data_IF_529570799977
#
_entry.id   IF_529570799977
#
_cell.length_a   1.000
_cell.length_b   1.000
_cell.length_c   1.000
_cell.angle_alpha   90.00
_cell.angle_beta   90.00
_cell.angle_gamma   90.00
#
_symmetry.space_group_name_H-M   'P 1'
#
loop_
_entity.id
_entity.type
_entity.pdbx_description
1 polymer ?
#
# COMPACT_ATOMS: atom_id res chain seq x y z
N UNK A 1 0.88 -43.93 -38.13
CA UNK A 1 1.36 -45.27 -37.72
C UNK A 1 0.85 -46.43 -36.62
N UNK A 2 1.12 -47.53 -36.96
CA UNK A 2 0.44 -48.41 -35.91
C UNK A 2 1.80 -48.74 -34.93
N UNK A 3 1.68 -48.83 -33.78
CA UNK A 3 2.68 -49.37 -32.79
C UNK A 3 2.07 -49.88 -31.54
N UNK A 4 2.58 -50.55 -30.59
CA UNK A 4 2.47 -51.13 -29.39
C UNK A 4 2.78 -50.21 -28.17
N UNK A 5 1.89 -49.92 -27.25
CA UNK A 5 1.86 -48.76 -26.39
C UNK A 5 3.04 -49.17 -25.86
N UNK A 6 3.75 -48.83 -25.22
CA UNK A 6 4.83 -49.42 -24.34
C UNK A 6 4.11 -49.33 -22.19
N UNK A 7 2.74 -48.57 -22.49
CA UNK A 7 1.98 -48.76 -20.76
C UNK A 7 0.63 -50.03 -21.35
N UNK A 8 -0.03 -49.82 -22.08
CA UNK A 8 -1.20 -50.67 -21.89
C UNK A 8 -1.08 -51.69 -22.86
N UNK A 9 0.42 -52.05 -23.14
CA UNK A 9 0.89 -53.02 -24.36
C UNK A 9 -0.27 -53.25 -25.54
N UNK A 10 -1.25 -52.89 -26.00
CA UNK A 10 -2.37 -52.88 -26.50
C UNK A 10 -1.47 -52.10 -28.18
N UNK A 11 -1.93 -53.03 -29.31
CA UNK A 11 -1.57 -52.14 -30.78
C UNK A 11 -2.52 -50.78 -30.90
N UNK A 12 -1.90 -49.95 -31.08
CA UNK A 12 -2.72 -48.54 -31.14
C UNK A 12 -2.05 -47.51 -32.40
N UNK A 13 -3.48 -46.90 -32.70
CA UNK A 13 -2.47 -45.88 -34.38
C UNK A 13 -2.60 -44.89 -33.54
N UNK A 14 -1.53 -44.04 -33.96
CA UNK A 14 -0.50 -42.71 -33.91
C UNK A 14 -0.95 -41.95 -35.20
N UNK A 15 -1.43 -40.82 -35.10
CA UNK A 15 -1.79 -40.15 -36.76
C UNK A 15 -0.52 -38.67 -36.42
N UNK A 16 0.03 -39.23 -37.59
CA UNK A 16 1.24 -38.25 -37.15
C UNK A 16 0.67 -36.94 -38.43
N UNK A 17 -0.40 -36.64 -39.23
CA UNK A 17 -0.74 -36.09 -39.95
C UNK A 17 -1.29 -36.15 -41.17
N UNK A 18 -2.27 -35.06 -41.96
CA UNK A 18 -2.97 -35.08 -43.06
C UNK A 18 -1.77 -34.39 -44.42
N UNK A 19 -1.94 -35.26 -45.36
CA UNK A 19 -1.41 -34.90 -46.26
C UNK A 19 -2.51 -33.82 -47.17
N UNK A 20 -2.53 -32.78 -47.93
CA UNK A 20 -0.25 -32.20 -48.13
C UNK A 20 0.50 -31.13 -46.96
N UNK A 21 -0.79 -31.09 -45.91
CA UNK A 21 0.11 -30.31 -44.71
C UNK A 21 1.34 -31.51 -44.31
N UNK A 22 1.25 -32.33 -44.28
CA UNK A 22 2.60 -32.90 -44.39
C UNK A 22 3.22 -33.94 -45.02
N UNK A 23 4.24 -33.19 -45.84
CA UNK A 23 4.68 -33.78 -46.65
C UNK A 23 5.85 -35.26 -46.22
N UNK A 24 5.88 -35.80 -46.90
CA UNK A 24 7.09 -37.73 -46.76
C UNK A 24 8.18 -37.03 -46.02
N UNK A 25 8.87 -36.61 -46.29
CA UNK A 25 9.76 -35.97 -45.26
C UNK A 25 9.50 -35.67 -43.72
N UNK A 26 8.89 -34.71 -43.75
CA UNK A 26 8.32 -34.28 -42.26
C UNK A 26 7.46 -35.64 -41.91
N UNK A 27 6.81 -36.17 -42.75
CA UNK A 27 5.95 -37.94 -42.17
C UNK A 27 7.21 -38.79 -41.16
N UNK A 28 8.20 -38.62 -42.16
CA UNK A 28 9.23 -39.80 -42.11
C UNK A 28 9.70 -39.01 -40.20
N UNK A 29 10.54 -38.07 -40.36
CA UNK A 29 11.08 -37.63 -39.18
C UNK A 29 9.57 -37.36 -37.57
N UNK A 30 8.44 -37.28 -37.97
CA UNK A 30 7.53 -37.68 -36.91
C UNK A 30 7.65 -39.29 -36.49
N UNK A 31 7.51 -39.56 -37.36
CA UNK A 31 7.52 -40.97 -37.45
C UNK A 31 8.98 -42.01 -36.41
N UNK A 32 10.20 -41.42 -36.92
CA UNK A 32 11.38 -41.58 -35.74
C UNK A 32 11.33 -41.19 -34.82
N UNK A 33 10.62 -40.14 -34.47
CA UNK A 33 10.13 -39.21 -33.36
C UNK A 33 9.77 -40.13 -31.84
N UNK A 34 8.68 -40.46 -33.05
CA UNK A 34 7.71 -41.18 -32.21
C UNK A 34 7.96 -42.60 -32.01
N UNK A 35 9.05 -43.46 -32.91
CA UNK A 35 9.58 -44.69 -32.30
C UNK A 35 10.50 -44.15 -31.51
N UNK A 36 11.45 -43.26 -31.14
CA UNK A 36 12.28 -43.38 -29.58
C UNK A 36 11.50 -42.81 -28.77
N UNK A 37 10.32 -42.52 -28.74
CA UNK A 37 9.58 -41.80 -27.37
C UNK A 37 9.25 -43.51 -26.49
N UNK A 38 8.90 -44.75 -27.93
CA UNK A 38 8.39 -46.01 -27.87
C UNK A 38 9.38 -46.76 -27.21
N UNK A 39 10.47 -46.30 -27.45
CA UNK A 39 11.91 -47.13 -27.39
C UNK A 39 11.97 -46.54 -25.58
N UNK A 40 12.19 -45.27 -24.99
CA UNK A 40 12.30 -44.47 -24.06
C UNK A 40 10.84 -44.92 -22.75
N UNK A 41 9.69 -46.09 -23.62
CA UNK A 41 8.96 -45.87 -22.83
C UNK A 41 7.62 -45.28 -22.43
N UNK A 42 7.49 -44.03 -22.97
CA UNK A 42 7.06 -43.37 -23.53
C UNK A 42 5.96 -43.58 -24.53
N UNK A 43 4.47 -43.42 -24.19
CA UNK A 43 3.37 -43.44 -25.28
C UNK A 43 3.29 -42.17 -26.10
N UNK A 44 3.44 -42.13 -27.38
CA UNK A 44 3.35 -41.04 -27.96
C UNK A 44 2.10 -40.29 -28.39
N UNK A 45 0.85 -40.94 -27.91
CA UNK A 45 -0.34 -40.75 -28.31
C UNK A 45 -0.67 -40.09 -26.93
N UNK A 46 -0.62 -40.56 -25.38
CA UNK A 46 -0.55 -39.96 -24.68
C UNK A 46 0.40 -38.86 -24.38
N UNK A 47 1.70 -38.39 -24.78
CA UNK A 47 2.36 -37.24 -25.15
C UNK A 47 1.94 -36.34 -25.81
N UNK A 48 1.22 -36.76 -26.85
CA UNK A 48 0.82 -35.54 -27.74
C UNK A 48 -0.40 -34.76 -27.26
N UNK A 49 -1.21 -35.93 -26.40
CA UNK A 49 -2.52 -35.38 -25.83
C UNK A 49 -2.17 -34.33 -24.58
N UNK A 50 -1.56 -34.88 -23.62
CA UNK A 50 -0.41 -34.17 -22.57
C UNK A 50 0.01 -32.87 -23.09
N UNK A 51 0.38 -32.55 -23.96
CA UNK A 51 1.00 -31.67 -24.66
C UNK A 51 0.04 -30.33 -25.22
N UNK A 52 -0.94 -31.25 -25.98
CA UNK A 52 -1.86 -30.50 -26.12
C UNK A 52 -2.87 -30.06 -25.01
N UNK A 53 -3.29 -30.73 -23.99
CA UNK A 53 -3.47 -30.25 -22.76
C UNK A 53 -3.29 -28.83 -21.85
N UNK A 54 -1.65 -29.40 -21.82
CA UNK A 54 -0.56 -28.04 -21.80
C UNK A 54 -0.44 -27.02 -22.14
N UNK A 55 -0.69 -27.18 -23.58
CA UNK A 55 -1.17 -25.46 -24.24
C UNK A 55 -2.42 -25.29 -24.19
N UNK A 56 -3.04 -26.09 -23.73
CA UNK A 56 -4.54 -25.00 -23.84
C UNK A 56 -5.21 -24.66 -22.43
N UNK A 57 -4.18 -25.09 -21.59
CA UNK A 57 -4.09 -24.70 -20.28
C UNK A 57 -2.93 -23.27 -19.78
N UNK A 58 -2.18 -23.77 -20.59
CA UNK A 58 -1.61 -22.62 -21.18
C UNK A 58 -1.88 -21.18 -21.52
N UNK A 59 -2.83 -21.06 -22.38
CA UNK A 59 -3.57 -20.50 -23.38
C UNK A 59 -4.61 -19.67 -22.16
N UNK A 60 -5.34 -20.69 -21.39
CA UNK A 60 -6.89 -20.05 -20.03
C UNK A 60 -5.62 -19.54 -18.97
N UNK A 61 -4.50 -19.94 -18.44
CA UNK A 61 -4.09 -19.25 -17.06
C UNK A 61 -2.93 -18.30 -17.65
N UNK A 62 -3.36 -17.29 -18.01
CA UNK A 62 -2.32 -15.96 -18.60
C UNK A 62 -2.10 -15.48 -17.12
N UNK A 63 -0.94 -14.70 -17.43
CA UNK A 63 -0.68 -14.05 -15.69
C UNK A 63 -1.91 -12.93 -15.25
N UNK A 64 -2.09 -12.19 -16.27
CA UNK A 64 -3.62 -11.33 -15.92
C UNK A 64 -4.64 -12.24 -15.13
N UNK A 65 -5.25 -13.40 -15.76
CA UNK A 65 -6.09 -13.89 -15.25
C UNK A 65 -5.68 -14.94 -14.07
N UNK A 66 -4.30 -15.40 -13.62
CA UNK A 66 -4.02 -15.72 -12.46
C UNK A 66 -3.65 -14.72 -11.09
N UNK A 67 -3.48 -13.47 -11.63
CA UNK A 67 -3.55 -11.99 -11.09
C UNK A 67 -4.64 -11.93 -10.30
N UNK A 68 -5.41 -12.01 -11.19
CA UNK A 68 -7.20 -11.39 -11.02
C UNK A 68 -7.77 -12.39 -9.76
N UNK A 69 -7.67 -13.41 -9.86
CA UNK A 69 -7.75 -14.65 -9.35
C UNK A 69 -7.21 -14.48 -7.91
N UNK A 70 -5.75 -14.16 -7.77
CA UNK A 70 -5.01 -14.67 -6.52
C UNK A 70 -5.56 -13.01 -5.65
N UNK A 71 -5.59 -12.19 -6.62
CA UNK A 71 -5.96 -10.85 -5.74
C UNK A 71 -7.77 -10.73 -5.45
N UNK A 72 -8.61 -11.48 -6.08
CA UNK A 72 -9.81 -11.38 -5.42
C UNK A 72 -10.12 -12.44 -4.61
N UNK A 73 -9.36 -13.21 -4.31
CA UNK A 73 -9.14 -14.33 -3.27
C UNK A 73 -8.58 -13.62 -1.74
N UNK A 74 -7.41 -12.51 -2.04
CA UNK A 74 -6.79 -11.56 -0.92
C UNK A 74 -7.92 -11.21 -0.72
N UNK A 75 -8.62 -10.30 -1.74
CA UNK A 75 -9.60 -9.33 -1.05
C UNK A 75 -10.59 -9.62 -0.53
N UNK A 76 -11.36 -10.67 -0.73
CA UNK A 76 -12.16 -11.51 0.18
C UNK A 76 -11.75 -11.79 1.79
N UNK A 77 -10.67 -11.16 2.29
CA UNK A 77 -10.30 -11.31 3.97
C UNK A 77 -9.97 -9.94 4.03
N UNK A 78 -11.03 -9.10 4.86
CA UNK A 78 -10.48 -8.34 5.30
C UNK A 78 -9.55 -7.85 6.37
N UNK A 79 -9.61 -8.72 7.03
CA UNK A 79 -8.02 -8.66 8.25
C UNK A 79 -6.57 -8.99 7.13
N UNK A 80 -6.71 -9.17 6.52
CA UNK A 80 -5.41 -8.62 5.13
C UNK A 80 -5.51 -7.58 4.42
N UNK A 81 -6.53 -7.13 3.64
CA UNK A 81 -6.54 -5.66 2.92
C UNK A 81 -7.80 -5.34 2.83
N UNK A 82 -7.73 -3.67 3.16
CA UNK A 82 -8.84 -3.20 3.01
C UNK A 82 -9.30 -3.14 1.64
N UNK A 83 -10.00 -2.14 1.18
CA UNK A 83 -10.77 -2.21 0.32
C UNK A 83 -9.70 -1.52 -0.64
N UNK A 84 -9.41 0.33 -0.12
CA UNK A 84 -8.65 0.78 -0.79
C UNK A 84 -6.95 0.41 -1.26
N UNK A 85 -6.56 -0.44 -0.22
CA UNK A 85 -5.37 -1.19 -0.81
C UNK A 85 -5.72 -2.11 -1.64
N UNK A 86 -6.68 -2.87 -1.83
CA UNK A 86 -6.95 -3.65 -3.08
C UNK A 86 -7.13 -3.21 -4.64
N UNK A 87 -8.05 -2.21 -4.16
CA UNK A 87 -7.93 -1.17 -5.19
C UNK A 87 -6.88 -0.93 -6.09
N UNK A 88 -5.73 -0.27 -4.90
CA UNK A 88 -4.30 0.11 -5.49
C UNK A 88 -3.01 -1.19 -5.98
N UNK A 89 -3.73 -1.71 -5.50
CA UNK A 89 -2.43 -2.98 -5.86
C UNK A 89 -2.83 -3.61 -7.32
N UNK A 90 -4.70 -3.75 -7.57
CA UNK A 90 -4.84 -4.15 -8.88
C UNK A 90 -4.53 -3.10 -10.23
N UNK A 91 -5.04 -1.93 -9.86
CA UNK A 91 -4.43 -0.42 -10.48
C UNK A 91 -3.13 -0.55 -10.92
N UNK A 92 -2.34 -0.83 -9.94
CA UNK A 92 -1.17 -0.90 -10.21
C UNK A 92 -0.39 -2.01 -11.13
N UNK A 93 -0.94 -2.92 -11.10
CA UNK A 93 -0.40 -4.22 -11.95
C UNK A 93 -1.30 -4.09 -13.39
N UNK A 94 -2.62 -3.51 -13.30
CA UNK A 94 -3.05 -2.89 -14.97
C UNK A 94 -2.39 -1.28 -15.66
N UNK A 95 -1.49 -1.03 -14.66
CA UNK A 95 -0.74 0.04 -15.31
C UNK A 95 0.39 -0.22 -15.70
N UNK A 96 1.71 -1.02 -14.78
CA UNK A 96 2.63 -1.03 -14.77
C UNK A 96 2.91 -2.19 -15.41
N UNK A 97 2.33 -4.04 -15.21
CA UNK A 97 2.42 -5.00 -15.77
C UNK A 97 1.88 -5.96 -16.71
N UNK A 98 0.28 -5.99 -16.96
CA UNK A 98 -0.21 -6.37 -17.64
C UNK A 98 -0.20 -5.67 -18.89
N UNK A 99 0.03 -4.91 -19.07
CA UNK A 99 0.18 -4.02 -20.65
C UNK A 99 1.80 -4.98 -21.46
N UNK A 100 2.53 -5.38 -20.87
CA UNK A 100 3.03 -6.08 -21.05
C UNK A 100 3.19 -7.75 -21.00
N UNK A 101 2.64 -8.61 -19.73
CA UNK A 101 2.64 -9.83 -19.49
C UNK A 101 1.49 -10.04 -19.15
N UNK A 102 0.75 -9.44 -19.40
CA UNK A 102 -1.08 -9.87 -18.86
C UNK A 102 -1.29 -11.27 -20.09
N UNK A 103 -1.59 -11.03 -20.93
CA UNK A 103 -1.49 -12.01 -21.97
C UNK A 103 -0.36 -13.24 -21.88
N UNK A 104 0.37 -13.07 -21.66
CA UNK A 104 1.00 -14.46 -21.42
C UNK A 104 0.83 -15.32 -20.73
N UNK A 105 1.10 -16.57 -21.05
CA UNK A 105 0.55 -17.78 -20.11
C UNK A 105 2.20 -17.56 -18.98
N UNK A 106 1.29 -18.22 -17.45
CA UNK A 106 1.95 -17.72 -16.50
C UNK A 106 3.65 -18.12 -16.77
N UNK A 107 3.37 -19.67 -17.02
CA UNK A 107 4.42 -20.55 -16.97
C UNK A 107 5.45 -20.52 -18.09
N UNK A 108 5.61 -19.47 -18.75
CA UNK A 108 6.05 -19.36 -20.17
C UNK A 108 7.35 -17.75 -19.47
N UNK A 109 6.73 -17.08 -18.58
CA UNK A 109 7.41 -16.01 -18.26
C UNK A 109 8.65 -16.27 -17.43
N UNK A 110 9.51 -15.60 -17.63
CA UNK A 110 11.01 -15.92 -17.64
C UNK A 110 11.49 -14.80 -16.88
N UNK A 111 12.51 -14.73 -15.98
CA UNK A 111 13.22 -13.57 -15.22
C UNK A 111 13.57 -12.06 -15.64
N UNK A 112 14.53 -12.45 -17.01
CA UNK A 112 14.52 -11.52 -17.61
C UNK A 112 13.27 -10.40 -18.21
N UNK A 113 12.05 -10.75 -18.87
CA UNK A 113 10.74 -10.59 -18.74
C UNK A 113 10.05 -9.86 -17.89
N UNK A 114 9.93 -10.04 -16.45
CA UNK A 114 9.64 -9.79 -15.25
C UNK A 114 10.42 -8.51 -14.98
N UNK A 115 11.94 -8.45 -14.82
CA UNK A 115 13.16 -7.60 -14.56
C UNK A 115 12.86 -6.33 -16.13
N UNK A 116 12.84 -6.32 -17.21
CA UNK A 116 12.36 -5.42 -18.10
C UNK A 116 11.33 -4.68 -17.31
N UNK A 117 10.16 -5.09 -17.39
CA UNK A 117 9.26 -4.49 -16.80
C UNK A 117 9.26 -3.61 -15.67
N UNK A 118 9.98 -4.13 -14.71
CA UNK A 118 10.50 -3.17 -13.26
C UNK A 118 11.30 -2.27 -13.67
N UNK A 119 12.52 -2.51 -14.68
CA UNK A 119 13.18 -1.59 -15.00
C UNK A 119 12.70 -0.35 -15.47
N UNK A 120 11.55 -0.66 -16.57
CA UNK A 120 11.07 0.60 -17.48
C UNK A 120 10.51 1.24 -16.28
N UNK A 121 9.75 0.38 -15.11
CA UNK A 121 9.43 1.82 -13.91
C UNK A 121 10.40 2.47 -13.20
N UNK A 122 11.76 1.99 -13.72
CA UNK A 122 12.68 2.42 -12.64
C UNK A 122 13.31 3.82 -13.44
N UNK A 123 13.49 3.28 -15.27
CA UNK A 123 13.31 4.21 -15.96
C UNK A 123 12.82 5.50 -16.21
N UNK A 124 11.49 5.20 -15.59
CA UNK A 124 10.51 6.96 -15.34
C UNK A 124 10.53 7.87 -13.92
N UNK A 125 11.64 7.21 -12.61
CA UNK A 125 11.93 7.83 -11.89
C UNK A 125 11.40 7.16 -10.83
N UNK A 126 10.53 6.16 -10.90
CA UNK A 126 9.89 5.20 -9.92
C UNK A 126 10.17 4.45 -9.05
N UNK A 127 11.50 4.51 -8.43
CA UNK A 127 11.56 3.79 -7.65
C UNK A 127 11.14 2.47 -6.41
N UNK A 128 10.50 3.85 -5.78
CA UNK A 128 9.48 3.11 -4.77
C UNK A 128 8.34 2.16 -4.84
N UNK A 129 7.73 3.02 -6.96
CA UNK A 129 6.75 1.94 -7.13
C UNK A 129 7.25 0.65 -8.20
N UNK A 130 8.76 0.64 -8.18
CA UNK A 130 9.33 -0.43 -8.90
C UNK A 130 9.12 -1.66 -7.61
N UNK A 131 9.83 -1.40 -6.62
CA UNK A 131 9.54 -2.06 -5.37
C UNK A 131 8.36 -2.83 -5.16
N UNK A 132 7.35 -1.90 -4.80
CA UNK A 132 5.84 -2.25 -4.74
C UNK A 132 5.25 -3.34 -5.58
N UNK A 133 5.52 -3.02 -6.88
CA UNK A 133 5.28 -3.44 -8.16
C UNK A 133 5.90 -5.13 -7.87
N UNK A 134 6.71 -5.18 -7.73
CA UNK A 134 7.94 -6.53 -7.71
C UNK A 134 7.25 -7.43 -6.72
N UNK A 135 7.18 -6.70 -5.47
CA UNK A 135 6.47 -7.32 -4.31
C UNK A 135 5.30 -8.02 -4.52
N UNK A 136 4.56 -7.06 -5.39
CA UNK A 136 3.34 -7.57 -5.86
C UNK A 136 3.41 -8.82 -6.98
N UNK A 137 4.09 -8.80 -8.09
CA UNK A 137 4.29 -9.75 -8.90
C UNK A 137 5.23 -10.69 -8.01
N UNK A 138 6.22 -10.85 -7.34
CA UNK A 138 6.89 -11.99 -6.67
C UNK A 138 5.63 -13.19 -5.60
N UNK A 139 4.46 -12.35 -4.95
CA UNK A 139 3.22 -12.88 -4.44
C UNK A 139 2.33 -13.85 -5.51
N UNK A 140 1.85 -13.24 -6.98
CA UNK A 140 1.09 -13.58 -7.71
C UNK A 140 2.41 -14.59 -8.46
N UNK A 141 3.42 -15.07 -8.65
CA UNK A 141 4.29 -16.26 -9.32
C UNK A 141 4.46 -17.22 -7.55
N UNK A 142 4.74 -16.89 -6.76
CA UNK A 142 4.58 -17.79 -5.45
C UNK A 142 2.81 -18.41 -5.62
N UNK A 143 2.23 -17.53 -5.57
CA UNK A 143 0.77 -17.74 -6.06
C UNK A 143 0.48 -18.99 -6.63
N UNK A 144 1.16 -18.78 -7.80
CA UNK A 144 1.22 -19.84 -9.44
C UNK A 144 1.96 -21.14 -8.66
N UNK A 145 2.54 -21.50 -8.25
CA UNK A 145 3.66 -22.27 -8.40
C UNK A 145 2.96 -22.65 -6.60
N UNK A 146 2.62 -22.20 -6.18
CA UNK A 146 1.72 -23.42 -5.17
C UNK A 146 0.58 -24.26 -5.60
N UNK A 147 0.12 -23.58 -6.54
CA UNK A 147 -0.76 -23.96 -7.69
C UNK A 147 -0.73 -24.70 -8.68
N UNK A 148 0.77 -24.75 -8.47
CA UNK A 148 1.29 -25.59 -9.72
C UNK A 148 1.05 -25.23 -10.95
N UNK A 149 0.84 -23.99 -11.32
CA UNK A 149 0.59 -23.20 -12.43
C UNK A 149 2.20 -22.92 -13.22
N UNK A 150 3.08 -22.91 -12.24
CA UNK A 150 4.26 -22.18 -12.81
C UNK A 150 5.92 -23.27 -12.11
N UNK A 151 6.75 -23.79 -12.82
CA UNK A 151 7.58 -24.55 -11.66
C UNK A 151 8.47 -24.23 -10.65
N UNK A 152 8.97 -22.62 -11.21
CA UNK A 152 9.08 -21.85 -10.22
C UNK A 152 8.93 -20.35 -9.89
N UNK A 153 9.54 -19.41 -9.21
CA UNK A 153 8.46 -18.35 -9.43
C UNK A 153 10.43 -17.23 -9.79
N UNK A 154 9.51 -16.61 -11.33
CA UNK A 154 10.78 -16.08 -11.95
C UNK A 154 11.57 -14.87 -11.53
N UNK A 155 10.10 -14.19 -10.42
CA UNK A 155 10.55 -13.03 -9.60
C UNK A 155 11.66 -12.87 -8.54
N UNK A 156 12.13 -14.44 -7.87
CA UNK A 156 12.20 -14.28 -6.68
C UNK A 156 13.85 -13.45 -6.04
N UNK A 157 14.53 -13.70 -7.05
CA UNK A 157 15.61 -13.45 -7.05
C UNK A 157 15.83 -11.56 -7.16
N UNK A 158 14.90 -10.98 -8.31
CA UNK A 158 15.10 -9.68 -8.91
C UNK A 158 14.81 -8.50 -7.76
N UNK A 159 14.94 -8.91 -6.50
CA UNK A 159 14.75 -7.49 -5.31
C UNK A 159 16.23 -6.94 -5.82
N UNK A 160 17.45 -7.94 -5.53
CA UNK A 160 18.80 -7.48 -5.94
C UNK A 160 19.19 -6.75 -7.03
N UNK A 161 18.42 -6.76 -7.87
CA UNK A 161 18.35 -6.19 -9.27
C UNK A 161 17.68 -4.58 -9.42
N UNK A 162 17.20 -4.14 -8.40
CA UNK A 162 16.35 -2.97 -8.26
C UNK A 162 17.43 -1.72 -7.87
N UNK A 163 17.11 -0.95 -7.68
CA UNK A 163 17.42 0.68 -7.10
C UNK A 163 17.55 0.45 -5.56
N UNK A 164 17.98 0.10 -5.27
CA UNK A 164 17.85 0.73 -3.70
C UNK A 164 17.71 1.93 -3.05
N UNK A 165 16.48 2.37 -2.73
CA UNK A 165 15.39 3.44 -2.40
C UNK A 165 16.30 3.91 -0.89
N UNK A 166 17.06 4.77 -0.60
CA UNK A 166 16.72 5.33 1.23
C UNK A 166 15.53 5.85 1.32
N UNK A 167 14.60 5.43 2.20
CA UNK A 167 13.59 6.15 3.17
C UNK A 167 14.21 7.12 3.32
N UNK A 168 14.21 8.39 2.77
CA UNK A 168 14.05 9.66 3.70
C UNK A 168 13.03 10.02 4.87
N UNK A 169 12.96 10.59 5.58
CA UNK A 169 11.90 11.25 6.64
C UNK A 169 11.03 11.51 5.54
N UNK A 170 9.91 12.14 6.12
CA UNK A 170 8.84 12.98 5.40
C UNK A 170 9.30 14.70 5.71
N UNK A 171 9.54 15.65 4.71
CA UNK A 171 10.32 17.06 5.12
C UNK A 171 9.10 17.38 6.15
N UNK A 172 9.86 18.19 7.50
CA UNK A 172 9.81 18.89 8.41
C UNK A 172 10.67 19.67 8.99
N UNK A 173 10.20 20.46 10.00
CA UNK A 173 11.17 21.49 10.37
C UNK A 173 10.87 21.70 11.73
N UNK A 174 12.43 21.99 12.56
CA UNK A 174 12.20 21.66 13.93
C UNK A 174 13.06 23.35 13.93
N UNK A 175 13.85 24.09 13.60
CA UNK A 175 13.63 25.36 14.08
C UNK A 175 12.81 26.00 14.55
N UNK A 176 12.64 26.84 15.99
CA UNK A 176 11.76 27.94 16.42
C UNK A 176 11.06 28.42 16.01
N UNK A 177 12.19 29.43 15.14
CA UNK A 177 12.20 30.46 14.29
C UNK A 177 11.04 30.23 13.19
N UNK A 178 11.51 29.32 12.64
CA UNK A 178 11.07 28.55 11.09
C UNK A 178 9.73 27.63 11.50
N UNK A 179 9.23 27.04 12.46
CA UNK A 179 7.87 26.59 13.18
C UNK A 179 7.06 27.73 13.24
N UNK A 180 7.88 29.09 14.13
CA UNK A 180 6.66 29.99 13.91
C UNK A 180 6.52 30.65 13.27
N UNK A 181 7.07 30.84 12.11
CA UNK A 181 6.39 31.40 10.59
C UNK A 181 5.44 30.33 9.93
N UNK A 182 5.83 29.24 10.09
CA UNK A 182 4.32 28.21 9.26
C UNK A 182 3.34 28.07 9.93
N UNK A 183 3.46 28.31 11.34
CA UNK A 183 2.38 28.37 11.60
C UNK A 183 1.54 29.84 11.36
N UNK A 184 2.12 31.04 11.48
CA UNK A 184 1.45 32.16 11.42
C UNK A 184 1.22 31.87 9.76
N UNK A 185 1.95 31.43 8.83
CA UNK A 185 1.19 31.27 7.32
C UNK A 185 0.28 30.46 7.37
N UNK A 186 -0.07 29.55 8.24
CA UNK A 186 -1.24 28.36 8.44
C UNK A 186 -2.34 29.10 8.61
N UNK A 187 -2.29 29.95 9.73
CA UNK A 187 -3.66 30.67 10.34
C UNK A 187 -4.11 31.71 9.10
N UNK A 188 -3.11 32.70 8.33
CA UNK A 188 -3.26 33.45 7.48
C UNK A 188 -3.62 32.99 6.04
N UNK A 189 -3.84 31.51 6.06
CA UNK A 189 -4.67 30.00 5.14
C UNK A 189 -5.72 30.78 3.88
N UNK A 190 -5.78 31.61 2.95
CA UNK A 190 -7.00 32.19 2.57
C UNK A 190 -7.76 30.91 1.47
N UNK A 191 -7.69 29.91 1.58
CA UNK A 191 -8.78 28.89 1.30
C UNK A 191 -9.99 28.39 1.74
N UNK A 192 -10.51 27.21 2.03
CA UNK A 192 -11.70 26.73 2.79
C UNK A 192 -10.97 26.19 4.16
N UNK A 193 -12.03 27.47 5.62
CA UNK A 193 -12.30 27.34 6.50
C UNK A 193 -11.63 25.64 7.26
N UNK A 194 -12.36 24.92 6.40
CA UNK A 194 -11.95 23.04 6.62
C UNK A 194 -10.71 23.22 6.60
N UNK A 195 -9.80 23.17 5.78
CA UNK A 195 -8.46 23.16 5.19
C UNK A 195 -7.35 24.02 6.21
N UNK A 196 -8.16 25.36 6.43
CA UNK A 196 -7.29 25.99 7.36
C UNK A 196 -6.86 25.52 8.52
N UNK A 197 -8.53 24.85 9.10
CA UNK A 197 -8.67 24.49 10.56
C UNK A 197 -7.96 23.32 10.88
N UNK A 198 -8.04 22.28 9.44
CA UNK A 198 -7.24 20.90 10.38
C UNK A 198 -6.05 21.06 9.78
N UNK A 199 -5.14 22.28 8.98
CA UNK A 199 -3.86 22.39 9.12
C UNK A 199 -3.06 23.16 10.42
N UNK A 200 -4.41 23.88 10.85
CA UNK A 200 -4.00 24.54 12.59
C UNK A 200 -4.02 23.85 13.62
N UNK A 201 -4.59 22.55 13.96
CA UNK A 201 -5.07 21.33 14.71
C UNK A 201 -3.84 20.59 14.15
N UNK A 202 -3.33 20.40 13.32
CA UNK A 202 -2.25 19.05 12.85
C UNK A 202 -0.73 19.37 13.75
N UNK A 203 -0.48 20.77 13.97
CA UNK A 203 0.90 20.58 14.80
C UNK A 203 0.52 20.13 16.33
N UNK A 204 -0.70 20.72 16.76
CA UNK A 204 -0.80 20.72 18.25
C UNK A 204 -1.52 19.00 18.58
N UNK A 205 -1.81 18.09 17.98
CA UNK A 205 -2.65 16.48 18.15
C UNK A 205 -0.93 16.15 17.57
N UNK A 206 -0.57 16.00 16.44
CA UNK A 206 0.53 15.16 15.97
C UNK A 206 -0.06 14.23 15.73
N UNK A 207 -1.12 13.85 15.49
CA UNK A 207 -1.51 12.45 15.22
C UNK A 207 -1.56 11.78 13.30
N UNK A 208 -1.41 11.15 12.87
CA UNK A 208 -1.63 10.99 11.87
C UNK A 208 -2.42 11.64 10.59
N UNK A 209 -2.32 12.49 9.95
CA UNK A 209 -3.03 12.91 8.86
C UNK A 209 -4.26 12.30 8.73
N UNK A 210 -4.29 11.20 8.12
CA UNK A 210 -5.80 10.29 8.03
C UNK A 210 -6.74 10.09 8.94
N UNK A 211 -6.19 10.30 10.15
CA UNK A 211 -7.02 10.02 11.27
C UNK A 211 -7.50 11.38 11.74
N UNK A 212 -7.09 12.43 11.86
CA UNK A 212 -7.28 13.77 12.10
C UNK A 212 -8.22 14.81 10.80
N UNK A 213 -7.61 14.11 9.40
CA UNK A 213 -8.74 14.52 8.49
C UNK A 213 -10.03 13.40 8.49
N UNK A 214 -10.47 12.40 9.28
CA UNK A 214 -11.26 12.00 9.54
C UNK A 214 -12.25 11.73 10.72
N UNK A 215 -11.69 12.36 11.81
CA UNK A 215 -12.29 13.39 12.69
C UNK A 215 -14.02 13.19 12.83
N UNK A 216 -14.49 12.78 13.64
CA UNK A 216 -16.26 12.67 13.61
C UNK A 216 -16.57 13.34 15.28
N UNK A 217 -16.95 14.46 14.88
CA UNK A 217 -18.06 14.80 16.21
C UNK A 217 -18.19 14.03 17.26
N UNK A 218 -18.64 12.96 17.13
CA UNK A 218 -19.39 11.37 17.86
C UNK A 218 -18.15 11.34 18.66
N UNK A 219 -16.61 11.24 17.92
CA UNK A 219 -15.52 10.82 18.92
C UNK A 219 -15.14 11.98 20.50
N UNK A 220 -15.52 13.21 19.78
CA UNK A 220 -14.96 14.13 21.05
C UNK A 220 -15.67 14.67 21.73
N UNK A 221 -15.10 14.22 23.06
CA UNK A 221 -15.97 14.57 24.06
C UNK A 221 -14.80 16.22 24.86
N UNK A 222 -16.04 17.25 24.64
CA UNK A 222 -15.51 18.91 24.70
C UNK A 222 -15.17 18.80 26.50
N UNK A 223 -16.02 17.93 27.15
CA UNK A 223 -15.89 17.86 28.78
C UNK A 223 -14.66 17.16 29.23
N UNK A 224 -14.08 16.53 28.81
CA UNK A 224 -13.12 15.73 29.16
C UNK A 224 -12.11 15.82 28.32
N UNK A 225 -11.74 16.83 27.30
CA UNK A 225 -10.91 17.59 26.22
C UNK A 225 -10.13 16.08 25.85
N UNK A 226 -11.32 14.90 25.04
CA UNK A 226 -10.62 14.20 24.82
C UNK A 226 -11.08 13.67 23.26
N UNK A 227 -10.55 13.49 22.60
CA UNK A 227 -11.12 12.57 21.30
C UNK A 227 -10.61 11.22 20.95
N UNK A 228 -11.48 10.52 21.34
CA UNK A 228 -11.52 8.78 21.18
C UNK A 228 -11.49 8.07 19.68
N UNK A 229 -10.81 7.64 19.54
CA UNK A 229 -11.01 6.52 18.00
C UNK A 229 -10.56 4.98 18.26
N UNK A 230 -11.85 4.52 17.88
CA UNK A 230 -12.21 3.12 18.03
C UNK A 230 -11.20 2.39 17.47
N UNK A 231 -10.88 1.26 17.71
CA UNK A 231 -9.51 0.33 16.77
C UNK A 231 -10.12 0.30 15.80
N UNK A 232 -11.53 -0.10 15.17
CA UNK A 232 -11.87 -0.53 14.29
C UNK A 232 -11.44 0.65 13.26
N UNK A 233 -11.81 1.49 13.23
CA UNK A 233 -10.67 2.81 12.53
C UNK A 233 -9.69 2.90 12.99
N UNK A 234 -8.54 2.50 13.38
CA UNK A 234 -7.19 2.37 13.66
C UNK A 234 -6.16 1.56 12.53
N UNK A 235 -5.41 2.05 11.62
CA UNK A 235 -4.52 1.68 11.42
C UNK A 235 -3.30 -0.02 12.03
N UNK A 236 -3.49 0.20 13.26
CA UNK A 236 -3.03 -0.85 14.00
C UNK A 236 -3.60 -1.69 14.33
N UNK A 237 -5.61 -1.46 14.63
CA UNK A 237 -6.05 -2.16 15.26
C UNK A 237 -6.02 -1.81 17.03
N UNK A 238 -5.97 -0.80 17.28
CA UNK A 238 -5.80 -0.09 18.77
C UNK A 238 -6.77 1.24 19.10
N UNK A 239 -7.63 0.59 19.94
CA UNK A 239 -7.94 2.30 20.01
C UNK A 239 -6.94 3.54 20.63
N UNK A 240 -7.04 4.74 20.29
CA UNK A 240 -6.19 5.91 20.48
C UNK A 240 -7.37 7.21 21.12
N UNK A 241 -6.65 7.41 22.53
CA UNK A 241 -7.34 8.75 23.33
C UNK A 241 -6.19 9.65 23.04
N UNK A 242 -6.61 10.73 22.40
CA UNK A 242 -6.12 11.86 22.15
C UNK A 242 -6.16 12.78 22.69
N UNK A 243 -5.67 13.39 24.06
CA UNK A 243 -5.85 14.68 24.55
C UNK A 243 -5.81 15.59 24.00
N UNK A 244 -6.73 16.73 23.85
CA UNK A 244 -7.33 18.33 23.40
C UNK A 244 -6.69 19.15 24.05
N UNK A 245 -5.89 19.90 23.65
CA UNK A 245 -5.33 21.39 24.33
C UNK A 245 -6.39 22.22 24.57
N UNK A 246 -6.61 23.62 24.89
CA UNK A 246 -7.77 24.57 24.91
C UNK A 246 -7.32 25.00 23.61
N UNK A 247 -6.79 25.11 22.92
CA UNK A 247 -6.03 25.96 21.67
C UNK A 247 -6.90 24.82 20.68
N UNK A 248 -6.63 23.27 20.85
CA UNK A 248 -7.27 22.66 19.55
C UNK A 248 -8.87 22.80 20.11
N UNK A 249 -9.46 22.42 21.41
CA UNK A 249 -11.19 22.99 21.57
C UNK A 249 -11.57 23.88 20.92
N UNK A 250 -10.96 25.64 21.23
CA UNK A 250 -11.29 26.20 21.00
C UNK A 250 -11.68 26.00 19.33
N UNK A 251 -10.41 25.54 18.53
CA UNK A 251 -10.51 25.09 16.82
C UNK A 251 -11.67 24.81 16.79
N UNK A 252 -11.69 23.57 17.48
CA UNK A 252 -13.24 22.46 17.03
C UNK A 252 -14.18 23.27 16.99
N UNK A 253 -15.10 24.17 18.68
CA UNK A 253 -15.82 25.21 18.47
C UNK A 253 -16.22 25.86 17.52
N UNK A 254 -15.14 26.77 16.54
CA UNK A 254 -15.20 27.39 15.91
C UNK A 254 -15.35 27.05 14.47
N UNK A 255 -15.34 25.30 14.32
CA UNK A 255 -15.80 24.81 13.54
C UNK A 255 -17.62 24.57 13.28
N UNK A 256 -17.53 24.27 14.49
CA UNK A 256 -19.21 23.53 14.74
C UNK A 256 -20.62 24.55 14.03
N UNK A 257 -20.32 25.76 13.85
CA UNK A 257 -21.05 26.25 12.71
C UNK A 257 -21.06 26.11 11.34
N UNK A 258 -19.90 25.53 11.15
CA UNK A 258 -19.99 25.09 9.82
C UNK A 258 -20.18 23.47 9.39
N UNK A 259 -19.84 22.58 10.11
CA UNK A 259 -19.66 21.21 10.10
C UNK A 259 -20.63 20.18 11.18
N UNK A 260 -21.26 20.48 12.53
CA UNK A 260 -21.15 20.38 13.17
C UNK A 260 -22.66 19.23 12.86
N UNK A 261 -23.55 19.65 11.75
CA UNK A 261 -24.39 18.87 11.63
C UNK A 261 -24.33 17.70 10.68
N UNK A 262 -23.25 17.65 10.39
CA UNK A 262 -22.21 16.48 9.53
C UNK A 262 -21.81 15.33 10.18
N UNK A 263 -21.36 14.35 10.01
CA UNK A 263 -20.57 13.11 10.45
C UNK A 263 -19.26 13.54 10.61
N UNK A 264 -18.70 14.15 10.15
CA UNK A 264 -17.67 14.61 10.01
C UNK A 264 -16.60 16.12 10.11
N UNK A 265 -15.53 16.41 11.13
CA UNK A 265 -15.32 17.86 11.30
C UNK A 265 -15.05 18.40 10.36
N UNK A 266 -14.20 17.82 9.52
CA UNK A 266 -13.77 18.22 7.91
C UNK A 266 -14.14 17.85 6.92
N UNK A 267 -15.73 18.44 6.99
CA UNK A 267 -16.94 17.52 5.94
C UNK A 267 -16.43 18.80 4.92
N UNK A 268 -16.41 18.38 3.48
CA UNK A 268 -16.63 18.78 2.56
C UNK A 268 -17.91 18.83 1.53
N UNK A 269 -18.59 19.66 1.54
CA UNK A 269 -19.98 20.01 1.70
C UNK A 269 -20.02 19.85 -0.24
N UNK A 270 -18.98 20.25 -0.96
CA UNK A 270 -19.53 20.05 -2.60
C UNK A 270 -19.48 19.05 -2.93
N UNK A 271 -19.02 17.51 -2.11
CA UNK A 271 -18.46 16.29 -2.39
C UNK A 271 -19.67 14.98 -1.66
N UNK A 272 -20.33 15.98 -0.31
CA UNK A 272 -20.68 14.73 0.35
C UNK A 272 -20.18 14.47 1.27
N UNK A 273 -18.29 14.41 1.33
CA UNK A 273 -17.26 13.40 2.09
C UNK A 273 -16.29 14.27 2.53
N UNK A 274 -15.70 13.37 3.79
CA UNK A 274 -14.91 14.02 4.31
C UNK A 274 -13.83 15.35 3.39
N UNK A 275 -12.96 16.15 3.39
CA UNK A 275 -11.60 16.48 2.59
C UNK A 275 -10.77 15.43 2.07
N UNK A 276 -10.47 15.48 0.46
CA UNK A 276 -9.53 14.58 0.20
C UNK A 276 -8.32 14.16 0.66
N UNK A 277 -7.37 13.33 0.91
CA UNK A 277 -6.25 13.13 0.94
C UNK A 277 -4.88 14.00 0.94
N UNK A 278 -5.37 14.52 0.05
CA UNK A 278 -4.45 15.62 -0.21
C UNK A 278 -4.60 16.95 0.20
N UNK A 279 -5.79 16.98 0.61
CA UNK A 279 -6.23 18.61 0.76
C UNK A 279 -5.21 19.43 1.76
N UNK A 280 -4.75 19.11 2.43
CA UNK A 280 -3.58 19.72 3.67
C UNK A 280 -2.20 19.57 2.81
N UNK A 281 -2.20 18.16 1.81
CA UNK A 281 -0.59 18.57 1.18
C UNK A 281 -0.65 19.54 0.58
N UNK A 282 -1.56 20.29 -0.42
CA UNK A 282 -1.78 20.95 -1.51
C UNK A 282 -2.07 22.28 -0.96
N UNK A 283 -2.65 22.75 0.60
CA UNK A 283 -2.53 23.42 0.94
C UNK A 283 -1.33 24.59 1.69
N UNK A 284 -0.48 22.95 2.09
CA UNK A 284 0.95 23.38 2.58
C UNK A 284 1.97 23.90 1.33
N UNK A 285 1.70 23.50 0.13
CA UNK A 285 2.44 23.66 -0.88
C UNK A 285 1.57 24.93 -1.66
N UNK A 286 0.45 25.51 -1.62
CA UNK A 286 0.01 26.86 -1.93
C UNK A 286 0.57 27.80 -0.99
N UNK A 287 1.19 27.77 0.34
CA UNK A 287 2.09 28.13 1.53
C UNK A 287 3.33 28.30 1.06
N UNK A 288 4.17 27.66 -0.15
CA UNK A 288 5.51 27.74 -0.18
C UNK A 288 6.31 26.38 -0.40
N UNK A 289 5.42 25.98 0.81
CA UNK A 289 6.42 24.41 1.86
C UNK A 289 6.65 23.09 0.89
N UNK A 290 6.42 23.30 -0.20
CA UNK A 290 6.59 22.01 -0.95
C UNK A 290 7.78 21.20 -1.25
N UNK A 291 7.82 20.23 -0.15
CA UNK A 291 9.66 19.72 -0.51
C UNK A 291 10.55 20.12 1.07
N UNK A 292 9.50 20.94 1.87
CA UNK A 292 9.86 21.42 3.13
C UNK A 292 9.65 21.26 4.39
N UNK A 293 8.17 20.97 4.25
CA UNK A 293 7.30 20.51 5.52
C UNK A 293 6.20 20.17 4.71
N UNK A 294 5.40 19.11 5.37
CA UNK A 294 4.31 18.04 5.21
C UNK A 294 3.58 18.01 6.38
N UNK A 295 2.24 17.86 6.06
CA UNK A 295 1.23 17.64 7.13
C UNK A 295 1.73 16.54 8.17
N UNK A 296 2.51 15.24 7.44
CA UNK A 296 3.17 14.21 8.06
C UNK A 296 4.09 14.79 8.58
N UNK A 297 4.90 15.40 8.84
CA UNK A 297 6.42 15.70 8.94
C UNK A 297 6.02 16.60 10.37
N UNK A 298 4.58 17.02 10.55
CA UNK A 298 4.40 17.81 11.78
C UNK A 298 4.45 16.99 13.08
N UNK A 299 4.76 15.44 12.75
CA UNK A 299 4.65 14.16 13.88
C UNK A 299 6.42 13.85 14.30
N UNK A 300 6.94 14.52 13.20
CA UNK A 300 8.23 14.71 13.21
C UNK A 300 9.18 15.85 14.02
N UNK A 301 8.31 17.14 13.59
CA UNK A 301 8.73 18.09 14.19
C UNK A 301 8.26 18.21 15.84
N UNK A 302 7.44 17.61 16.23
CA UNK A 302 6.59 17.23 17.26
C UNK A 302 7.54 16.67 17.97
N UNK A 303 7.41 15.23 17.47
CA UNK A 303 8.78 14.46 18.19
C UNK A 303 9.99 14.52 18.60
N UNK A 304 10.46 15.76 17.43
CA UNK A 304 11.84 16.26 18.09
C UNK A 304 11.87 16.94 19.06
N UNK A 305 10.97 17.78 18.84
CA UNK A 305 11.33 19.39 20.07
C UNK A 305 10.93 18.68 21.38
N UNK A 306 9.80 17.73 21.06
CA UNK A 306 9.27 17.59 22.90
C UNK A 306 10.95 16.33 23.25
N UNK A 307 11.53 15.46 22.66
CA UNK A 307 12.76 14.97 23.09
C UNK A 307 13.36 16.12 23.60
N UNK A 308 13.99 16.96 22.85
CA UNK A 308 14.84 18.39 23.23
C UNK A 308 14.47 18.95 24.44
N UNK A 309 13.10 18.77 24.78
CA UNK A 309 12.37 19.28 25.84
C UNK A 309 12.38 18.54 27.30
N UNK A 310 13.22 17.30 26.74
CA UNK A 310 13.67 16.12 28.02
C UNK A 310 11.88 16.07 28.59
N UNK A 311 10.77 15.64 27.97
CA UNK A 311 9.53 15.01 27.95
C UNK A 311 9.97 13.44 28.19
N UNK A 312 9.38 12.85 28.38
CA UNK A 312 9.48 11.22 28.73
C UNK A 312 8.60 10.48 27.74
N UNK A 313 9.76 10.07 26.98
CA UNK A 313 9.68 9.16 25.23
C UNK A 313 8.78 8.04 24.94
N UNK A 314 8.41 7.69 26.53
CA UNK A 314 6.80 6.82 26.35
C UNK A 314 5.58 7.37 25.74
N UNK A 315 5.78 8.79 26.90
CA UNK A 315 4.07 9.72 26.37
C UNK A 315 4.20 10.20 25.07
N UNK A 316 5.48 10.75 24.71
CA UNK A 316 5.54 10.86 23.21
C UNK A 316 5.33 9.72 22.30
N UNK A 317 5.56 8.25 22.64
CA UNK A 317 5.12 7.03 21.47
C UNK A 317 4.07 6.73 21.56
N UNK A 318 3.14 7.08 22.23
CA UNK A 318 1.93 6.59 22.62
C UNK A 318 0.86 7.73 22.21
N UNK A 319 1.50 9.19 21.83
CA UNK A 319 1.16 10.19 21.45
C UNK A 319 1.47 10.16 19.79
N UNK A 320 2.01 9.21 19.23
CA UNK A 320 1.90 8.59 18.27
C UNK A 320 1.52 7.95 18.01
N UNK A 321 0.96 6.53 18.43
CA UNK A 321 0.04 5.87 18.13
C UNK A 321 1.47 4.55 17.75
N UNK A 322 2.58 4.72 18.35
CA UNK A 322 3.61 3.56 17.68
C UNK A 322 3.44 2.39 18.47
N UNK A 323 3.64 1.03 17.68
CA UNK A 323 3.78 0.06 18.66
C UNK A 323 4.80 -0.63 19.82
N UNK A 324 4.60 -0.61 20.30
CA UNK A 324 5.84 -0.83 21.74
C UNK A 324 6.49 -2.32 20.52
N UNK A 325 7.77 -2.35 20.43
CA UNK A 325 8.52 -4.06 19.82
C UNK A 325 8.00 -4.65 20.44
N UNK A 326 7.63 -4.82 21.94
CA UNK A 326 7.60 -6.10 23.29
C UNK A 326 6.18 -5.88 23.42
N UNK A 327 5.36 -7.06 22.24
CA UNK A 327 3.86 -7.07 22.51
C UNK A 327 3.33 -7.95 23.99
N UNK A 328 4.20 -8.46 24.96
CA UNK A 328 3.37 -8.70 26.15
C UNK A 328 3.20 -7.56 27.59
N UNK A 329 3.39 -6.93 27.25
CA UNK A 329 2.90 -5.11 27.87
C UNK A 329 1.13 -4.28 27.33
N UNK A 330 1.37 -4.53 26.22
CA UNK A 330 0.80 -3.56 25.38
C UNK A 330 -1.09 -3.96 25.11
N UNK A 331 -1.52 -5.07 25.90
CA UNK A 331 -2.71 -5.42 25.53
C UNK A 331 -3.78 -4.91 26.30
N UNK A 332 -3.86 -4.37 26.90
CA UNK A 332 -5.26 -3.38 28.07
C UNK A 332 -4.88 -2.07 28.43
N UNK A 333 -4.24 -1.00 28.58
CA UNK A 333 -4.07 0.04 28.82
C UNK A 333 -3.97 1.00 28.11
N UNK A 334 -4.96 1.19 27.53
CA UNK A 334 -5.48 2.28 26.31
C UNK A 334 -5.39 3.98 26.83
N UNK A 335 -5.64 3.78 28.56
CA UNK A 335 -5.18 5.20 29.24
C UNK A 335 -3.91 5.60 29.99
N UNK A 336 -2.85 4.37 29.74
CA UNK A 336 -1.62 4.73 29.96
C UNK A 336 -1.03 6.40 30.03
N UNK A 337 -0.59 6.88 30.69
CA UNK A 337 -0.05 8.16 31.00
C UNK A 337 -0.92 9.48 30.22
N UNK A 338 -2.57 9.00 30.63
CA UNK A 338 -3.28 9.86 29.68
C UNK A 338 -3.30 11.40 30.41
N UNK A 339 -3.39 11.25 31.61
CA UNK A 339 -2.80 12.79 32.13
C UNK A 339 -1.52 13.54 31.99
N UNK A 340 -0.61 12.23 31.98
CA UNK A 340 0.75 12.99 32.01
C UNK A 340 0.91 13.48 30.46
N UNK A 341 0.45 12.91 29.52
CA UNK A 341 -0.05 12.97 27.97
C UNK A 341 -0.95 14.80 27.90
N UNK A 342 -2.07 14.60 28.61
CA UNK A 342 -2.49 16.18 28.90
C UNK A 342 -1.70 17.19 29.05
N UNK A 343 -1.15 17.10 30.24
CA UNK A 343 -0.04 17.70 30.19
C UNK A 343 1.16 18.36 29.24
N UNK A 344 1.72 17.16 28.65
CA UNK A 344 2.59 17.66 27.90
C UNK A 344 1.73 18.11 26.62
N UNK A 345 0.44 17.63 26.21
CA UNK A 345 0.14 18.43 24.75
C UNK A 345 -0.66 19.70 25.36
N UNK A 346 -0.97 20.15 26.47
CA UNK A 346 -0.96 21.50 26.79
C UNK A 346 0.06 22.44 26.32
N UNK A 347 1.41 22.12 27.19
CA UNK A 347 2.37 22.56 27.17
C UNK A 347 3.11 22.61 26.23
N UNK A 348 2.87 21.85 25.08
CA UNK A 348 3.46 21.52 23.93
C UNK A 348 2.31 22.97 22.59
N UNK A 349 1.20 22.88 22.95
CA UNK A 349 0.18 24.01 22.45
C UNK A 349 0.62 25.52 22.72
N UNK A 350 0.81 25.11 24.02
CA UNK A 350 1.63 26.82 24.62
C UNK A 350 2.58 27.32 23.87
N UNK A 351 3.61 26.38 23.96
CA UNK A 351 5.25 26.60 23.30
C UNK A 351 4.61 27.01 22.01
N UNK A 352 4.17 26.15 21.21
CA UNK A 352 3.81 26.65 19.77
C UNK A 352 3.01 27.75 19.46
N UNK A 353 2.48 28.40 20.45
CA UNK A 353 1.94 29.40 20.67
C UNK A 353 2.25 30.70 20.88
N UNK A 354 3.38 30.48 21.53
CA UNK A 354 5.04 31.28 21.96
C UNK A 354 5.67 31.71 20.63
N UNK A 355 5.68 30.65 19.57
CA UNK A 355 6.69 30.61 18.83
C UNK A 355 5.84 31.11 17.22
N UNK A 356 4.27 31.29 17.55
CA UNK A 356 4.10 32.36 16.78
C UNK A 356 3.69 34.00 17.16
N UNK A 357 3.78 34.17 18.48
CA UNK A 357 3.75 35.44 19.05
C UNK A 357 5.27 36.44 19.09
N UNK A 358 6.21 35.16 18.86
CA UNK A 358 7.46 36.19 18.17
C UNK A 358 7.39 36.44 17.32
N UNK A 359 7.53 38.05 16.96
CA UNK A 359 8.15 38.81 15.54
C UNK A 359 9.07 37.80 14.92
N UNK A 360 8.67 37.82 13.96
CA UNK A 360 9.78 37.62 12.89
C UNK A 360 11.59 38.51 12.87
#
# INVERSE_FOLDING_TARGET
>A
MKYTSPITKKQVTFHLGTYPELNLKTARMECSKARLLITSGIDPKEEKQANKTQQHENRINTFETITRKWHTDRAKHPDKWTPDHASRVIRSLELHVFPYLGKRPIAEIMPLEVLDVLKQIEQAGKYDTAHKVYDVVNQVFSYAVVLRLCVFNPASELRRELVQVKQKPFPHITDPKEIGELLRRIDGYGGTIQVRTLLQISPYVFTRPSELRLIKWAEIDFQAALWRKEETEMKNGIPHLVPLSRQVIALLEQMKPFTGHYEYVFYNKSTGKPLSDNAANKAMHRLGYQGIATPHGFRHTASTNLNEMDYNRDWIEYQLAHKEKNSSRDSYNFAKYLDSRAKMLQEWADYLDGLKQQAA
#
